data_IF_861002032839
#
_entry.id   IF_861002032839
#
_cell.length_a   1.000
_cell.length_b   1.000
_cell.length_c   1.000
_cell.angle_alpha   90.00
_cell.angle_beta   90.00
_cell.angle_gamma   90.00
#
_symmetry.space_group_name_H-M   'P 1'
#
loop_
_entity.id
_entity.type
_entity.pdbx_description
1 polymer ?
#
# COMPACT_ATOMS: atom_id res chain seq x y z
N UNK A 1 -18.63 9.96 27.71
CA UNK A 1 -18.47 8.61 27.77
C UNK A 1 -17.83 8.11 26.52
N UNK A 2 -16.64 7.95 26.09
CA UNK A 2 -15.77 7.74 24.81
C UNK A 2 -16.51 6.31 23.85
N UNK A 3 -16.68 7.13 22.33
CA UNK A 3 -17.14 5.92 21.81
C UNK A 3 -16.45 5.26 21.02
N UNK A 4 -14.84 5.75 21.39
CA UNK A 4 -13.95 5.03 20.65
C UNK A 4 -13.45 3.24 20.99
N UNK A 5 -13.02 2.36 19.95
CA UNK A 5 -12.91 1.35 20.13
C UNK A 5 -11.58 1.03 20.80
N UNK A 6 -11.47 -0.07 22.08
CA UNK A 6 -10.07 -0.18 22.15
C UNK A 6 -9.10 -0.23 21.31
N UNK A 7 -7.83 0.45 21.34
CA UNK A 7 -6.70 -0.51 20.54
C UNK A 7 -6.45 -2.00 20.49
N UNK A 8 -6.76 -2.44 19.71
CA UNK A 8 -6.06 -3.92 20.08
C UNK A 8 -4.72 -4.05 20.03
N UNK A 9 -4.32 -3.18 19.23
CA UNK A 9 -2.71 -3.51 18.56
C UNK A 9 -1.81 -2.36 19.93
N UNK A 10 -2.09 -2.61 21.07
CA UNK A 10 -1.46 -1.67 22.21
C UNK A 10 -0.07 -2.33 22.16
N UNK A 11 0.23 -3.76 22.25
CA UNK A 11 1.58 -4.38 22.26
C UNK A 11 2.33 -3.88 20.85
N UNK A 12 2.19 -3.19 20.24
CA UNK A 12 2.88 -2.42 19.22
C UNK A 12 3.00 -1.31 18.88
N UNK A 13 2.36 -0.67 20.01
CA UNK A 13 2.73 1.17 20.59
C UNK A 13 4.42 0.87 20.92
N UNK A 14 4.58 2.29 20.35
CA UNK A 14 6.02 2.68 20.67
C UNK A 14 6.51 2.59 22.12
N UNK A 15 5.39 2.58 23.12
CA UNK A 15 5.44 2.27 24.41
C UNK A 15 5.90 0.82 24.94
N UNK A 16 4.75 0.41 24.21
CA UNK A 16 4.96 -1.12 24.54
C UNK A 16 6.41 -2.03 23.66
N UNK A 17 6.52 -1.47 22.86
CA UNK A 17 7.42 -1.91 22.19
C UNK A 17 8.90 -1.83 23.07
N UNK A 18 9.12 -0.12 22.96
CA UNK A 18 9.94 -0.22 24.29
C UNK A 18 10.62 -0.84 25.57
N UNK A 19 9.36 -1.23 26.03
CA UNK A 19 9.71 -2.09 27.14
C UNK A 19 10.26 -3.68 27.04
N UNK A 20 10.04 -4.35 25.47
CA UNK A 20 9.95 -5.56 25.52
C UNK A 20 11.10 -5.60 24.01
N UNK A 21 11.96 -4.64 23.69
CA UNK A 21 13.26 -4.24 22.72
C UNK A 21 14.09 -3.65 23.52
N UNK A 22 15.35 -4.32 23.64
CA UNK A 22 16.03 -3.33 24.42
C UNK A 22 16.83 -2.37 23.29
N UNK A 23 17.00 -2.82 21.84
CA UNK A 23 17.74 -2.18 20.62
C UNK A 23 17.16 -0.41 20.89
N UNK A 24 15.78 -0.73 20.82
CA UNK A 24 15.33 0.88 20.75
C UNK A 24 14.89 1.41 22.33
N UNK A 25 15.00 0.57 23.69
CA UNK A 25 14.87 0.93 24.53
C UNK A 25 15.21 2.74 25.05
N UNK A 26 16.34 3.17 23.92
CA UNK A 26 17.17 4.33 23.77
C UNK A 26 16.81 5.76 23.40
N UNK A 27 14.50 5.26 22.62
CA UNK A 27 13.94 5.94 22.26
C UNK A 27 12.89 6.47 23.11
N UNK A 28 13.12 6.11 24.12
CA UNK A 28 11.79 6.62 25.59
C UNK A 28 11.97 7.62 25.77
N UNK A 29 13.24 8.10 25.86
CA UNK A 29 13.85 9.55 26.15
C UNK A 29 13.88 10.61 24.98
N UNK A 30 13.77 10.01 23.44
CA UNK A 30 13.95 10.68 22.41
C UNK A 30 12.78 11.68 22.22
N UNK A 31 13.18 12.82 21.36
CA UNK A 31 12.67 14.04 20.99
C UNK A 31 11.20 13.69 20.39
N UNK A 32 11.22 12.81 19.56
CA UNK A 32 9.49 11.92 19.49
C UNK A 32 8.61 11.64 19.76
N UNK A 33 9.28 11.14 21.31
CA UNK A 33 8.36 10.00 22.02
C UNK A 33 7.66 11.14 22.89
N UNK A 34 7.48 12.95 22.58
CA UNK A 34 6.69 13.66 23.25
C UNK A 34 5.62 14.51 22.52
N UNK A 35 5.11 15.19 22.95
CA UNK A 35 4.12 16.06 22.28
C UNK A 35 5.17 17.44 22.16
N UNK A 36 5.17 18.13 20.69
CA UNK A 36 5.92 19.63 20.63
C UNK A 36 4.89 20.20 20.91
N UNK A 37 5.54 21.22 21.54
CA UNK A 37 5.41 22.97 22.41
C UNK A 37 3.57 23.06 22.05
N UNK A 38 2.90 23.98 22.90
CA UNK A 38 1.91 24.45 21.73
C UNK A 38 1.93 25.57 20.68
N UNK A 39 3.02 26.16 20.86
CA UNK A 39 3.53 27.38 19.79
C UNK A 39 3.83 26.77 18.35
N UNK A 40 4.71 25.31 18.66
CA UNK A 40 5.40 25.01 17.51
C UNK A 40 4.47 24.27 16.60
N UNK A 41 2.91 23.64 17.61
CA UNK A 41 1.93 23.14 16.94
C UNK A 41 1.02 24.27 16.18
N UNK A 42 0.95 25.13 16.48
CA UNK A 42 0.60 26.29 16.37
C UNK A 42 1.23 27.01 15.01
N UNK A 43 2.32 27.31 15.24
CA UNK A 43 2.84 27.79 13.55
C UNK A 43 3.37 26.74 12.81
N UNK A 44 3.13 25.74 13.15
CA UNK A 44 2.87 24.60 11.72
C UNK A 44 1.54 24.49 11.32
N UNK A 45 0.97 24.32 11.89
CA UNK A 45 -0.98 24.33 11.18
C UNK A 45 -0.93 25.82 10.92
N UNK A 46 -1.09 27.22 10.88
CA UNK A 46 -0.95 28.19 9.71
C UNK A 46 -0.08 28.08 8.84
N UNK A 47 1.43 27.38 9.20
CA UNK A 47 2.60 27.47 7.86
C UNK A 47 1.93 26.69 6.71
N UNK A 48 1.01 25.62 7.37
CA UNK A 48 0.33 24.37 6.08
C UNK A 48 -0.94 25.19 5.85
N UNK A 49 -1.76 26.00 6.46
CA UNK A 49 -3.17 26.87 5.80
C UNK A 49 -2.73 28.22 5.07
N UNK A 50 -1.74 28.97 5.30
CA UNK A 50 -1.14 29.70 4.45
C UNK A 50 -0.49 28.67 3.33
N UNK A 51 0.07 27.56 3.05
CA UNK A 51 0.03 27.02 1.64
C UNK A 51 -1.30 26.61 1.19
N UNK A 52 -2.54 26.14 1.47
CA UNK A 52 -3.57 26.30 1.07
C UNK A 52 -4.05 25.01 1.34
N UNK A 53 -3.19 24.16 2.23
CA UNK A 53 -3.87 23.06 3.53
C UNK A 53 -5.17 23.09 3.85
N UNK A 54 -6.43 22.13 3.57
CA UNK A 54 -7.52 22.51 4.62
C UNK A 54 -6.90 21.59 6.01
N UNK A 55 -6.54 22.22 7.24
CA UNK A 55 -6.15 21.56 8.17
C UNK A 55 -7.15 21.78 9.34
N UNK A 56 -7.76 20.20 10.10
CA UNK A 56 -8.35 20.01 10.66
C UNK A 56 -7.90 19.45 11.83
N UNK A 57 -7.68 20.30 13.17
CA UNK A 57 -7.48 19.65 14.52
C UNK A 57 -8.21 19.48 15.34
N UNK A 58 -7.22 18.16 15.93
CA UNK A 58 -8.37 17.38 17.28
C UNK A 58 -7.22 17.43 18.32
N UNK A 59 -7.88 17.68 19.64
CA UNK A 59 -7.41 17.74 20.65
C UNK A 59 -6.67 16.44 21.35
N UNK A 60 -7.44 15.71 21.23
CA UNK A 60 -6.93 14.47 21.51
C UNK A 60 -7.26 13.12 20.90
N UNK A 61 -7.17 11.79 21.45
CA UNK A 61 -7.61 10.41 20.46
C UNK A 61 -8.77 10.41 20.32
N UNK A 62 -9.82 10.78 21.05
CA UNK A 62 -11.44 10.48 21.42
C UNK A 62 -11.96 11.73 20.18
N UNK A 63 -11.40 13.28 19.99
CA UNK A 63 -11.77 13.83 19.18
C UNK A 63 -11.38 13.68 17.71
N UNK A 64 -9.85 13.08 17.81
CA UNK A 64 -9.48 12.71 16.68
C UNK A 64 -10.36 11.31 15.88
N UNK A 65 -10.64 10.88 16.72
CA UNK A 65 -11.65 9.58 16.18
C UNK A 65 -13.10 9.97 15.56
N UNK A 66 -13.65 10.89 16.02
CA UNK A 66 -15.17 11.45 15.88
C UNK A 66 -14.96 12.50 14.79
N UNK A 67 -13.84 13.22 14.58
CA UNK A 67 -13.85 14.20 13.65
C UNK A 67 -13.23 12.87 12.34
N UNK A 68 -12.14 11.70 12.27
CA UNK A 68 -12.27 11.32 11.41
C UNK A 68 -13.74 10.75 10.40
N UNK A 69 -14.45 10.51 11.12
CA UNK A 69 -15.53 9.95 10.83
C UNK A 69 -16.57 11.26 10.28
N UNK A 70 -16.29 11.93 10.56
CA UNK A 70 -17.20 13.38 9.58
C UNK A 70 -16.90 13.20 8.69
N UNK A 71 -15.41 13.45 8.76
CA UNK A 71 -14.30 14.29 7.21
C UNK A 71 -14.59 13.08 6.15
N UNK A 72 -14.66 12.15 6.57
CA UNK A 72 -15.27 10.73 5.51
C UNK A 72 -16.51 10.14 5.36
N UNK A 73 -17.04 11.35 3.71
CA UNK A 73 -18.37 10.66 3.30
C UNK A 73 -18.80 9.25 4.01
N UNK A 74 -20.42 8.71 4.06
CA UNK A 74 -20.82 7.76 4.14
C UNK A 74 -21.09 6.95 2.57
N UNK A 75 -20.38 5.88 2.22
CA UNK A 75 -20.54 4.80 1.51
C UNK A 75 -19.44 5.03 0.71
N UNK A 76 -18.48 5.73 0.83
CA UNK A 76 -17.43 5.71 0.15
C UNK A 76 -16.79 4.45 0.22
N UNK A 77 -15.75 4.29 -0.47
CA UNK A 77 -14.63 3.04 -0.13
C UNK A 77 -13.27 3.49 0.74
N UNK A 78 -12.83 2.67 1.50
CA UNK A 78 -11.90 3.36 2.31
C UNK A 78 -10.92 1.53 2.42
N UNK A 79 -9.53 2.07 2.19
CA UNK A 79 -8.40 1.10 1.67
C UNK A 79 -7.45 1.84 3.16
N UNK A 80 -7.35 1.84 3.78
CA UNK A 80 -6.34 1.62 4.67
C UNK A 80 -4.84 0.44 5.25
N UNK A 81 -3.85 1.44 5.09
CA UNK A 81 -2.81 0.67 4.93
C UNK A 81 -2.60 0.25 6.67
N UNK A 82 -1.43 -0.16 7.69
CA UNK A 82 -1.14 -0.60 8.89
C UNK A 82 -0.19 1.08 9.11
N UNK A 83 -1.13 1.29 10.31
CA UNK A 83 -0.85 2.83 10.72
C UNK A 83 -1.23 2.87 12.26
N UNK A 84 -0.12 2.80 13.05
CA UNK A 84 0.14 3.38 14.45
C UNK A 84 -0.79 4.04 15.15
N UNK A 85 -0.55 5.04 14.17
CA UNK A 85 -1.42 6.31 14.73
C UNK A 85 -2.87 6.20 14.59
N UNK A 86 -3.51 5.54 13.58
CA UNK A 86 -4.91 5.01 13.59
C UNK A 86 -5.48 3.55 14.18
N UNK A 87 -4.62 3.03 14.79
CA UNK A 87 -4.43 1.98 15.80
C UNK A 87 -5.07 2.85 16.92
N UNK A 88 -4.30 3.31 17.47
CA UNK A 88 -3.68 4.33 18.51
C UNK A 88 -5.50 5.19 18.93
N UNK A 89 -6.44 5.68 17.80
CA UNK A 89 -7.22 5.93 18.13
C UNK A 89 -8.52 5.49 17.96
N UNK A 90 -8.23 4.08 17.78
CA UNK A 90 -9.16 3.04 17.72
C UNK A 90 -10.05 3.13 15.85
N UNK A 91 -9.23 3.64 15.36
CA UNK A 91 -10.11 3.86 13.62
C UNK A 91 -10.00 2.21 12.93
N UNK A 92 -8.92 1.65 13.59
CA UNK A 92 -8.57 0.29 12.85
C UNK A 92 -9.34 -0.70 13.65
N UNK A 93 -9.61 -0.72 14.22
CA UNK A 93 -10.52 -1.21 15.56
C UNK A 93 -12.57 -1.15 14.88
N UNK A 94 -12.30 0.55 14.61
CA UNK A 94 -13.92 0.67 14.13
C UNK A 94 -14.22 -0.02 12.87
N UNK A 95 -13.10 0.29 12.13
CA UNK A 95 -13.74 -0.28 10.82
C UNK A 95 -13.52 -1.78 10.37
N UNK A 96 -13.30 -2.51 11.44
CA UNK A 96 -13.66 -4.22 10.84
C UNK A 96 -14.97 -4.55 11.49
N UNK A 97 -15.20 -3.15 12.43
CA UNK A 97 -17.14 -3.82 12.82
C UNK A 97 -17.67 -3.21 11.65
N UNK A 98 -18.90 -2.95 11.87
CA UNK A 98 -20.42 -2.67 10.81
C UNK A 98 -20.04 -0.78 10.60
N UNK A 99 -19.70 -0.74 9.39
CA UNK A 99 -19.48 1.03 9.27
C UNK A 99 -20.64 1.19 8.29
N UNK A 100 -20.88 2.57 8.26
CA UNK A 100 -21.09 3.24 6.82
C UNK A 100 -19.83 3.10 5.93
N UNK A 101 -19.06 2.61 5.46
CA UNK A 101 -17.53 2.81 4.33
C UNK A 101 -17.33 1.21 3.93
N UNK A 102 -17.28 1.16 2.89
CA UNK A 102 -16.90 -0.34 2.05
C UNK A 102 -15.54 -0.40 2.44
N UNK A 103 -15.00 -1.11 3.86
CA UNK A 103 -13.75 -1.41 4.07
C UNK A 103 -13.32 -2.74 2.81
N UNK A 104 -11.83 -2.25 1.88
CA UNK A 104 -11.41 -3.10 1.35
C UNK A 104 -10.06 -4.32 1.92
N UNK A 105 -9.80 -3.18 3.17
CA UNK A 105 -8.34 -3.58 3.48
C UNK A 105 -8.85 -5.26 4.11
N UNK A 106 -9.96 -5.38 4.78
CA UNK A 106 -10.82 -7.15 5.22
C UNK A 106 -10.79 -7.77 3.83
N UNK A 107 -11.29 -7.26 2.50
CA UNK A 107 -11.68 -8.08 1.26
C UNK A 107 -9.72 -8.70 1.18
N UNK A 108 -8.69 -7.75 0.77
CA UNK A 108 -7.60 -7.81 0.07
C UNK A 108 -7.01 -8.89 1.48
N UNK A 109 -7.33 -8.73 2.66
CA UNK A 109 -6.56 -9.61 3.72
C UNK A 109 -6.97 -11.05 3.78
N UNK A 110 -8.60 -11.12 3.34
CA UNK A 110 -8.98 -12.03 3.75
C UNK A 110 -9.33 -13.02 2.51
N UNK A 111 -8.12 -12.36 1.26
CA UNK A 111 -7.79 -13.50 -0.20
C UNK A 111 -6.78 -14.57 0.62
N UNK A 112 -7.32 -15.75 0.25
CA UNK A 112 -6.83 -16.89 0.97
C UNK A 112 -6.06 -17.87 -0.30
N UNK A 113 -5.82 -17.20 -1.72
CA UNK A 113 -5.20 -17.83 -2.61
C UNK A 113 -5.48 -17.57 -3.93
N UNK A 114 -4.09 -17.06 -4.67
CA UNK A 114 -4.47 -16.67 -5.54
C UNK A 114 -3.47 -17.61 -6.65
N UNK A 115 -4.40 -18.67 -6.94
CA UNK A 115 -4.17 -19.13 -8.34
C UNK A 115 -4.88 -18.37 -9.10
N UNK A 116 -3.91 -17.31 -10.15
CA UNK A 116 -4.81 -16.08 -10.88
C UNK A 116 -4.12 -15.13 -10.46
N UNK A 117 -3.11 -14.79 -10.01
CA UNK A 117 -2.28 -13.76 -9.27
C UNK A 117 -1.26 -13.05 -10.99
N UNK A 118 -0.83 -11.85 -11.02
CA UNK A 118 -0.18 -11.47 -12.12
C UNK A 118 1.29 -11.06 -11.82
N UNK A 119 2.44 -11.49 -12.29
CA UNK A 119 3.69 -10.56 -11.83
C UNK A 119 4.22 -9.97 -13.35
N UNK A 120 4.81 -8.62 -12.66
CA UNK A 120 5.57 -8.43 -13.46
C UNK A 120 6.85 -7.47 -13.06
N UNK A 121 7.73 -7.79 -13.73
CA UNK A 121 9.06 -6.57 -13.89
C UNK A 121 9.32 -5.83 -14.62
N UNK A 122 9.89 -4.30 -14.19
CA UNK A 122 10.20 -3.00 -14.35
C UNK A 122 11.59 -2.67 -14.20
N UNK A 123 12.03 -2.02 -14.88
CA UNK A 123 13.82 -1.06 -14.23
C UNK A 123 13.16 0.18 -13.91
N UNK A 124 12.78 0.56 -14.58
CA UNK A 124 12.66 1.93 -14.72
C UNK A 124 11.57 2.51 -13.43
N UNK A 125 10.35 1.54 -13.18
CA UNK A 125 9.08 1.79 -12.47
C UNK A 125 8.06 2.45 -13.35
N UNK A 126 8.39 2.60 -14.25
CA UNK A 126 7.35 3.43 -15.43
C UNK A 126 5.94 2.21 -15.29
N UNK A 127 6.27 0.98 -15.60
CA UNK A 127 4.73 0.00 -15.85
C UNK A 127 4.28 -0.39 -14.43
N UNK A 128 5.57 -0.04 -13.55
CA UNK A 128 4.66 -0.53 -11.91
C UNK A 128 3.77 0.76 -11.60
N UNK A 129 3.90 2.09 -11.64
CA UNK A 129 3.34 3.24 -11.78
C UNK A 129 1.68 3.30 -12.29
N UNK A 130 1.86 2.71 -13.91
CA UNK A 130 0.81 2.77 -14.49
C UNK A 130 -0.24 1.61 -13.93
N UNK A 131 0.23 0.47 -13.96
CA UNK A 131 -0.16 -1.30 -14.21
C UNK A 131 -1.08 -0.74 -12.42
N UNK A 132 -0.47 -0.68 -11.05
CA UNK A 132 -0.48 -0.30 -10.14
C UNK A 132 -2.01 0.47 -10.19
N UNK A 133 -1.68 1.75 -10.64
CA UNK A 133 -3.05 2.67 -10.49
C UNK A 133 -3.11 3.97 -11.50
N UNK A 134 -2.23 4.52 -12.06
CA UNK A 134 -1.64 5.36 -12.75
C UNK A 134 -2.47 5.38 -14.31
N UNK A 135 -2.45 4.30 -15.13
CA UNK A 135 -3.63 4.45 -15.88
C UNK A 135 -4.97 4.52 -15.99
N UNK A 136 -5.67 4.76 -16.66
CA UNK A 136 -7.05 4.82 -16.18
C UNK A 136 -7.54 3.53 -16.61
N UNK A 137 -6.81 2.83 -17.98
CA UNK A 137 -7.48 1.36 -18.66
C UNK A 137 -5.90 0.57 -18.57
N UNK A 138 -5.84 -0.61 -18.40
CA UNK A 138 -4.58 -1.38 -18.36
C UNK A 138 -4.88 -2.77 -19.09
N UNK A 139 -4.48 -2.78 -20.15
CA UNK A 139 -4.61 -3.86 -21.04
C UNK A 139 -3.67 -5.05 -21.09
N UNK A 140 -3.28 -6.22 -20.50
CA UNK A 140 -2.05 -6.77 -20.60
C UNK A 140 -2.44 -8.46 -21.02
N UNK A 141 -1.82 -8.23 -22.34
CA UNK A 141 -1.50 -9.61 -23.22
C UNK A 141 -0.39 -10.43 -22.53
N UNK A 142 -0.41 -11.84 -22.34
CA UNK A 142 -0.04 -12.59 -22.09
C UNK A 142 -0.30 -14.33 -22.89
N UNK A 143 0.94 -14.55 -23.41
CA UNK A 143 1.16 -15.64 -23.98
C UNK A 143 1.00 -16.97 -23.11
N UNK A 144 0.99 -18.24 -23.85
CA UNK A 144 0.59 -19.51 -22.75
C UNK A 144 1.97 -19.55 -21.88
N UNK A 145 3.24 -19.39 -22.66
CA UNK A 145 4.05 -19.80 -22.08
C UNK A 145 4.91 -18.72 -20.86
N UNK A 146 4.21 -18.02 -20.88
CA UNK A 146 4.49 -16.86 -19.18
C UNK A 146 3.32 -17.68 -17.94
N UNK A 147 2.44 -18.38 -18.34
CA UNK A 147 1.67 -19.00 -17.25
C UNK A 147 2.91 -19.97 -16.20
N UNK A 148 2.64 -19.89 -15.20
CA UNK A 148 3.53 -20.69 -14.18
C UNK A 148 2.59 -21.32 -13.28
N UNK A 149 2.78 -22.12 -12.23
CA UNK A 149 2.25 -22.83 -11.29
C UNK A 149 1.92 -22.09 -9.80
N UNK A 150 3.22 -20.86 -10.03
CA UNK A 150 3.30 -20.16 -8.38
C UNK A 150 3.71 -19.00 -8.54
N UNK A 151 3.94 -17.93 -7.64
CA UNK A 151 4.46 -16.81 -7.46
C UNK A 151 5.92 -17.29 -7.33
N UNK A 152 6.64 -17.90 -6.59
CA UNK A 152 8.16 -18.83 -7.05
C UNK A 152 8.78 -19.18 -8.41
N UNK A 153 8.13 -20.16 -8.49
CA UNK A 153 8.10 -20.03 -10.47
C UNK A 153 8.32 -18.86 -11.35
N UNK A 154 7.55 -17.87 -11.00
CA UNK A 154 7.04 -16.24 -11.95
C UNK A 154 8.16 -16.01 -11.23
N UNK A 155 8.58 -15.58 -9.96
CA UNK A 155 10.01 -14.72 -9.96
C UNK A 155 11.01 -15.54 -10.55
N UNK A 156 11.23 -17.17 -10.52
CA UNK A 156 12.46 -17.83 -11.32
C UNK A 156 12.31 -17.47 -12.64
N UNK A 157 11.25 -17.75 -13.11
CA UNK A 157 11.30 -17.41 -14.71
C UNK A 157 11.15 -16.17 -14.92
N UNK A 158 10.96 -15.09 -14.15
CA UNK A 158 11.53 -13.36 -14.53
C UNK A 158 13.05 -13.05 -14.22
N UNK A 159 13.36 -13.63 -13.15
CA UNK A 159 15.17 -13.09 -13.20
C UNK A 159 16.04 -14.45 -13.74
N UNK A 160 15.69 -15.70 -13.77
CA UNK A 160 16.57 -16.59 -14.55
C UNK A 160 16.62 -16.28 -16.26
N UNK A 161 15.04 -16.10 -16.77
CA UNK A 161 15.08 -16.32 -17.87
C UNK A 161 14.49 -14.89 -18.85
N UNK A 162 13.64 -14.03 -17.66
CA UNK A 162 13.21 -12.65 -18.88
C UNK A 162 14.34 -11.83 -18.71
N UNK A 163 15.07 -12.10 -17.06
CA UNK A 163 15.35 -10.39 -17.34
C UNK A 163 17.38 -10.73 -18.20
N UNK A 164 17.62 -12.19 -18.49
CA UNK A 164 18.70 -12.37 -19.64
C UNK A 164 17.96 -12.00 -21.04
N UNK A 165 17.16 -12.49 -21.74
CA UNK A 165 16.52 -12.29 -22.95
C UNK A 165 16.22 -10.55 -23.18
N UNK A 166 15.60 -10.41 -22.06
CA UNK A 166 15.54 -8.74 -21.97
C UNK A 166 16.70 -7.41 -21.76
N UNK A 167 17.92 -8.42 -21.34
CA UNK A 167 19.22 -7.91 -21.24
C UNK A 167 19.54 -7.70 -22.90
N UNK A 168 19.93 -8.92 -23.17
CA UNK A 168 19.71 -9.10 -24.36
C UNK A 168 19.22 -7.66 -25.94
N UNK A 169 18.38 -7.64 -25.03
CA UNK A 169 17.10 -7.15 -26.42
C UNK A 169 17.49 -5.91 -26.35
N UNK A 170 17.79 -5.06 -24.88
CA UNK A 170 18.27 -3.73 -24.72
C UNK A 170 19.31 -3.53 -25.40
N UNK A 171 20.72 -4.91 -25.22
CA UNK A 171 21.61 -4.40 -25.60
C UNK A 171 22.00 -4.10 -27.49
N UNK A 172 20.76 -4.98 -27.82
CA UNK A 172 20.51 -4.86 -29.13
C UNK A 172 19.77 -3.63 -29.87
N UNK A 173 18.84 -3.45 -29.20
CA UNK A 173 17.78 -2.46 -29.28
C UNK A 173 18.23 -0.92 -28.90
N UNK A 174 18.26 -0.97 -27.58
CA UNK A 174 19.05 0.57 -26.91
C UNK A 174 20.44 0.90 -26.69
N UNK A 175 21.47 -0.07 -27.41
CA UNK A 175 22.52 -0.20 -27.02
C UNK A 175 23.02 0.18 -26.01
N UNK A 176 22.24 -0.40 -24.95
CA UNK A 176 22.74 -0.32 -23.35
C UNK A 176 23.31 -1.47 -23.17
N UNK A 177 24.25 -1.37 -21.83
CA UNK A 177 24.50 -2.60 -21.33
C UNK A 177 24.14 -3.46 -20.94
N UNK A 178 22.82 -3.47 -20.63
CA UNK A 178 21.82 -4.71 -20.36
C UNK A 178 20.46 -4.26 -20.12
N UNK A 179 20.20 -4.60 -18.89
CA UNK A 179 18.81 -4.32 -18.17
C UNK A 179 19.10 -5.19 -16.96
N UNK A 180 18.06 -4.56 -15.93
CA UNK A 180 18.08 -5.24 -14.66
C UNK A 180 16.56 -5.21 -14.18
N UNK A 181 16.18 -6.02 -12.78
CA UNK A 181 14.66 -5.78 -12.70
C UNK A 181 14.95 -5.33 -11.21
N UNK A 182 14.40 -3.58 -11.16
CA UNK A 182 14.88 -2.82 -10.19
C UNK A 182 13.43 -2.81 -9.44
N UNK A 183 12.24 -3.05 -10.36
CA UNK A 183 10.91 -3.11 -9.17
C UNK A 183 10.27 -4.52 -9.78
N UNK A 184 9.73 -5.09 -9.12
CA UNK A 184 8.69 -6.25 -9.25
C UNK A 184 7.70 -6.04 -7.95
N UNK A 185 6.58 -6.37 -9.21
CA UNK A 185 5.11 -5.86 -8.43
C UNK A 185 4.22 -7.63 -8.94
N UNK A 186 3.88 -8.07 -7.63
CA UNK A 186 2.66 -8.64 -7.37
C UNK A 186 1.16 -8.35 -7.43
N UNK A 187 0.10 -8.50 -8.48
CA UNK A 187 -1.12 -8.26 -8.58
C UNK A 187 -1.97 -9.31 -8.53
N UNK A 188 -2.28 -9.59 -6.84
CA UNK A 188 -2.64 -11.11 -6.58
C UNK A 188 -4.22 -10.61 -6.91
N UNK A 189 -4.99 -9.03 -6.85
CA UNK A 189 -6.54 -9.36 -7.84
C UNK A 189 -6.40 -7.26 -8.10
N UNK A 190 -7.39 -7.88 -9.17
CA UNK A 190 -8.05 -6.24 -9.82
C UNK A 190 -9.12 -5.46 -8.52
N UNK A 191 -8.42 -3.68 -8.67
CA UNK A 191 -8.77 -2.88 -7.91
C UNK A 191 -10.80 -3.24 -7.74
N UNK A 192 -11.49 -3.55 -6.69
CA UNK A 192 -12.76 -3.24 -6.69
C UNK A 192 -13.78 -2.40 -6.88
N UNK A 193 -12.71 -1.05 -7.02
CA UNK A 193 -13.24 0.35 -7.71
C UNK A 193 -13.09 0.45 -8.75
N UNK A 194 -12.25 0.06 -9.62
CA UNK A 194 -12.06 0.11 -11.25
C UNK A 194 -13.01 -0.93 -11.46
N UNK A 195 -14.02 -1.88 -11.23
CA UNK A 195 -14.07 -2.74 -12.55
C UNK A 195 -13.75 -2.71 -13.67
N UNK A 196 -13.32 -3.35 -14.28
CA UNK A 196 -12.99 -3.94 -15.57
C UNK A 196 -11.61 -2.90 -16.28
N UNK A 197 -10.95 -2.18 -15.11
CA UNK A 197 -9.79 -1.45 -15.45
C UNK A 197 -8.32 -2.13 -16.02
N UNK A 198 -8.07 -3.37 -15.49
CA UNK A 198 -7.13 -4.11 -15.57
C UNK A 198 -7.91 -5.39 -16.44
N UNK A 199 -7.85 -5.46 -17.66
CA UNK A 199 -8.08 -6.72 -18.58
C UNK A 199 -6.84 -7.43 -19.16
N UNK A 200 -7.16 -8.67 -19.32
CA UNK A 200 -6.43 -9.91 -19.23
C UNK A 200 -6.21 -10.28 -21.05
N UNK A 201 -6.10 -10.29 -21.48
CA UNK A 201 -5.50 -10.96 -23.23
C UNK A 201 -4.90 -12.29 -22.50
N UNK A 202 -5.60 -13.61 -22.74
CA UNK A 202 -4.76 -14.60 -22.72
C UNK A 202 -4.63 -15.49 -23.88
N UNK A 203 -3.18 -15.12 -24.87
CA UNK A 203 -2.89 -15.80 -26.06
C UNK A 203 -2.64 -17.49 -25.90
N UNK A 204 -3.21 -18.07 -26.62
CA UNK A 204 -3.10 -19.85 -26.52
C UNK A 204 -1.51 -19.96 -27.44
N UNK A 205 -0.46 -19.37 -27.68
CA UNK A 205 0.60 -19.37 -28.27
C UNK A 205 1.83 -18.64 -27.30
N UNK A 206 2.97 -19.49 -27.80
CA UNK A 206 4.47 -19.13 -27.03
C UNK A 206 4.90 -17.77 -27.63
N UNK A 207 4.62 -16.40 -26.98
CA UNK A 207 4.89 -15.11 -27.39
C UNK A 207 6.00 -14.47 -26.39
N UNK A 208 6.75 -13.77 -26.77
CA UNK A 208 8.19 -12.91 -26.28
C UNK A 208 8.78 -13.77 -24.97
N UNK A 209 9.15 -13.22 -23.91
CA UNK A 209 10.27 -13.83 -23.27
C UNK A 209 9.27 -13.50 -21.62
#
# INVERSE_FOLDING_TARGET
>A
MSTRPANSFAHTTLEALIKTDEKIAHLKDGAYSKAVSPERFESARVALESKGFKVTVAQNRDEAFETLKTLIPAGVSLNVAHSTTLEEIGFIDYLIGDTPYNNVRTTILAEKDPTGAMAHGDATGSKVGGVAFGAKNVIVVVGSNKIVKDEEEAWKRTTEWCVPAAGAFSREVFKAPGTSMNHYEVLRAASPFAPGRIQVLLVNEALGF
#
